data_IF_077597352024
#
_entry.id   IF_077597352024
#
_cell.length_a   1.000
_cell.length_b   1.000
_cell.length_c   1.000
_cell.angle_alpha   90.00
_cell.angle_beta   90.00
_cell.angle_gamma   90.00
#
_symmetry.space_group_name_H-M   'P 1'
#
loop_
_entity.id
_entity.type
_entity.pdbx_description
1 polymer ?
#
# COMPACT_ATOMS: atom_id res chain seq x y z
N UNK A 1 -11.86 -54.26 -13.77
CA UNK A 1 -11.11 -52.72 -14.07
C UNK A 1 -12.22 -51.34 -13.56
N UNK A 2 -12.10 -51.23 -12.31
CA UNK A 2 -11.02 -50.01 -11.77
C UNK A 2 -11.24 -48.99 -12.30
N UNK A 3 -12.41 -48.21 -11.94
CA UNK A 3 -12.12 -46.69 -11.68
C UNK A 3 -12.34 -45.36 -12.63
N UNK A 4 -13.35 -45.32 -13.22
CA UNK A 4 -13.54 -43.97 -13.88
C UNK A 4 -14.03 -43.20 -13.12
N UNK A 5 -12.77 -42.80 -12.35
CA UNK A 5 -12.33 -41.75 -11.52
C UNK A 5 -11.77 -40.56 -12.33
N UNK A 6 -12.38 -40.37 -13.75
CA UNK A 6 -12.24 -38.93 -14.08
C UNK A 6 -12.98 -37.97 -13.78
N UNK A 7 -14.09 -37.78 -12.59
CA UNK A 7 -14.80 -36.83 -12.06
C UNK A 7 -13.88 -35.39 -12.65
N UNK A 8 -14.99 -34.61 -13.21
CA UNK A 8 -15.06 -33.79 -13.55
C UNK A 8 -14.30 -32.30 -12.84
N UNK A 9 -12.89 -32.43 -12.41
CA UNK A 9 -11.96 -31.47 -11.57
C UNK A 9 -11.33 -31.15 -12.54
N UNK A 10 -11.73 -30.13 -13.50
CA UNK A 10 -10.57 -29.47 -14.28
C UNK A 10 -11.00 -28.18 -15.15
N UNK A 11 -12.40 -28.05 -14.89
CA UNK A 11 -12.57 -27.01 -15.28
C UNK A 11 -13.84 -25.73 -14.12
N UNK A 12 -13.44 -25.94 -12.92
CA UNK A 12 -13.92 -24.78 -12.11
C UNK A 12 -12.90 -24.59 -11.15
N UNK A 13 -11.50 -24.44 -11.38
CA UNK A 13 -10.31 -23.64 -11.30
C UNK A 13 -9.64 -23.08 -11.82
N UNK A 14 -10.45 -22.51 -12.93
CA UNK A 14 -10.84 -21.44 -13.46
C UNK A 14 -11.24 -19.91 -12.83
N UNK A 15 -10.82 -19.97 -11.64
CA UNK A 15 -11.13 -19.22 -10.50
C UNK A 15 -9.09 -18.99 -10.02
N UNK A 16 -8.66 -18.92 -10.91
CA UNK A 16 -7.08 -18.45 -10.40
C UNK A 16 -7.98 -16.81 -10.67
N UNK A 17 -8.64 -16.23 -9.02
CA UNK A 17 -8.70 -14.98 -8.71
C UNK A 17 -7.14 -14.29 -9.18
N UNK A 18 -7.20 -13.84 -10.57
CA UNK A 18 -6.31 -12.37 -10.79
C UNK A 18 -5.80 -12.25 -9.83
N UNK A 19 -3.97 -11.90 -10.52
CA UNK A 19 -2.93 -11.76 -9.99
C UNK A 19 -3.74 -10.23 -9.95
N UNK A 20 -4.00 -9.56 -8.94
CA UNK A 20 -4.57 -8.45 -8.83
C UNK A 20 -4.70 -8.70 -6.76
N UNK A 21 -3.69 -9.06 -6.41
CA UNK A 21 -2.76 -7.88 -4.95
C UNK A 21 -2.90 -6.55 -5.19
N UNK A 22 -4.27 -5.90 -6.02
CA UNK A 22 -4.41 -4.60 -5.60
C UNK A 22 -4.78 -4.66 -4.21
N UNK A 23 -3.36 -4.41 -3.56
CA UNK A 23 -3.92 -3.80 -2.21
C UNK A 23 -4.36 -2.52 -2.79
N UNK A 24 -5.46 -2.21 -2.78
CA UNK A 24 -6.08 -0.93 -2.67
C UNK A 24 -6.38 -0.58 -1.15
N UNK A 25 -5.20 -0.70 -0.48
CA UNK A 25 -4.67 0.47 0.02
C UNK A 25 -4.46 1.94 -0.50
N UNK A 26 -5.50 2.52 -0.36
CA UNK A 26 -5.32 3.98 -0.69
C UNK A 26 -4.42 5.02 0.31
N UNK A 27 -3.54 4.31 -0.04
CA UNK A 27 -2.20 4.80 1.09
C UNK A 27 -1.35 5.32 -0.58
N UNK A 28 -1.04 6.69 -0.17
CA UNK A 28 0.22 7.83 -0.99
C UNK A 28 1.49 7.37 0.38
N UNK A 29 2.67 7.12 -0.71
CA UNK A 29 3.81 7.23 -0.02
C UNK A 29 3.82 9.17 0.40
N UNK A 30 4.80 9.13 1.63
CA UNK A 30 5.29 10.92 2.12
C UNK A 30 6.12 11.16 0.94
N UNK A 31 6.04 12.30 0.47
CA UNK A 31 6.85 12.61 -0.62
C UNK A 31 8.23 13.44 -0.09
N UNK A 32 8.15 13.53 1.18
CA UNK A 32 9.71 13.60 1.73
C UNK A 32 10.60 12.60 1.89
N UNK A 33 12.01 12.99 0.99
CA UNK A 33 13.28 12.12 0.58
C UNK A 33 13.22 11.43 2.09
N UNK A 34 13.70 10.09 2.03
CA UNK A 34 13.72 8.99 3.24
C UNK A 34 12.44 8.88 4.20
N UNK A 35 11.33 9.32 4.24
CA UNK A 35 10.34 8.73 4.42
C UNK A 35 9.62 7.76 3.83
N UNK A 36 9.30 6.84 4.51
CA UNK A 36 8.62 5.64 4.16
C UNK A 36 7.57 5.38 4.94
N UNK A 37 6.68 6.75 5.16
CA UNK A 37 4.95 7.17 5.75
C UNK A 37 4.28 6.47 4.34
N UNK A 38 3.14 5.89 4.75
CA UNK A 38 2.29 5.29 4.40
C UNK A 38 0.81 6.06 4.95
N UNK A 39 0.67 7.11 3.61
CA UNK A 39 -0.57 7.85 4.11
C UNK A 39 -1.89 7.46 3.44
N UNK A 40 -2.93 7.26 4.47
CA UNK A 40 -3.95 6.89 4.02
C UNK A 40 -4.94 8.33 3.66
N UNK A 41 -5.67 8.27 2.77
CA UNK A 41 -6.41 9.43 1.88
C UNK A 41 -7.60 9.83 3.26
N UNK A 42 -7.70 8.88 4.31
CA UNK A 42 -8.48 9.62 5.56
C UNK A 42 -7.52 9.71 6.38
N UNK A 43 -6.94 10.00 6.67
CA UNK A 43 -6.31 10.56 7.77
C UNK A 43 -5.85 12.13 7.88
N UNK A 44 -5.93 12.81 6.95
CA UNK A 44 -5.77 14.11 6.79
C UNK A 44 -4.57 14.88 6.63
N UNK A 45 -3.53 13.68 5.18
CA UNK A 45 -2.36 14.65 5.02
C UNK A 45 -2.12 16.30 4.92
N UNK A 46 -0.85 16.18 4.88
CA UNK A 46 -0.32 17.69 4.76
C UNK A 46 -0.13 17.76 2.90
N UNK A 47 -1.37 18.20 2.19
CA UNK A 47 -0.76 18.28 1.02
C UNK A 47 -0.14 19.50 0.60
N UNK A 48 0.60 19.67 -0.29
CA UNK A 48 1.61 21.18 -1.02
C UNK A 48 1.83 20.70 -2.34
N UNK A 49 2.34 21.95 -2.66
CA UNK A 49 2.59 21.62 -4.27
C UNK A 49 4.06 21.12 -4.66
N UNK A 50 4.62 20.73 -3.24
CA UNK A 50 5.30 19.43 -3.63
C UNK A 50 5.51 18.04 -3.61
N UNK A 51 4.00 17.60 -2.97
CA UNK A 51 3.73 16.34 -3.19
C UNK A 51 2.80 16.44 -1.66
N UNK A 52 2.40 15.25 -1.58
CA UNK A 52 1.85 14.53 0.04
C UNK A 52 2.43 14.25 0.59
N UNK A 53 2.32 15.01 2.24
CA UNK A 53 3.14 15.06 3.61
C UNK A 53 2.22 14.29 4.64
N UNK A 54 3.12 13.26 5.35
CA UNK A 54 2.32 12.54 6.73
C UNK A 54 2.05 13.20 7.87
N UNK A 55 2.71 14.27 7.87
CA UNK A 55 2.67 15.11 8.75
C UNK A 55 3.03 16.73 8.31
N UNK A 56 3.36 17.73 8.91
CA UNK A 56 3.97 18.99 8.80
C UNK A 56 5.43 19.15 9.06
N UNK A 57 5.93 18.14 9.90
CA UNK A 57 7.32 18.16 9.90
C UNK A 57 8.13 17.83 8.26
N UNK A 58 7.84 16.79 7.84
CA UNK A 58 7.80 16.35 6.75
C UNK A 58 7.62 17.30 5.15
N UNK A 59 6.50 18.26 5.72
CA UNK A 59 6.05 19.32 4.60
C UNK A 59 7.07 20.55 4.63
N UNK A 60 7.58 20.74 6.00
CA UNK A 60 8.74 21.44 6.02
C UNK A 60 10.11 21.45 5.87
N UNK A 61 10.46 20.24 5.94
CA UNK A 61 11.92 19.35 6.38
C UNK A 61 12.24 18.91 7.40
N UNK A 62 11.90 19.24 8.51
CA UNK A 62 12.26 19.66 9.90
C UNK A 62 12.23 17.88 10.07
N UNK A 63 11.21 17.26 9.36
CA UNK A 63 11.64 15.35 9.21
C UNK A 63 10.12 14.99 10.25
N UNK A 64 9.80 13.47 10.44
CA UNK A 64 8.50 12.88 11.19
C UNK A 64 8.68 13.08 12.10
N UNK A 65 7.49 13.50 12.92
CA UNK A 65 6.96 13.06 14.43
C UNK A 65 6.63 11.99 14.30
N UNK A 66 6.82 10.77 13.87
CA UNK A 66 6.32 9.31 14.13
C UNK A 66 7.54 8.80 14.72
N UNK A 67 7.45 8.20 15.79
CA UNK A 67 8.85 7.61 16.19
C UNK A 67 9.43 6.08 16.11
N UNK A 68 8.28 5.82 14.78
CA UNK A 68 9.08 4.88 14.31
C UNK A 68 9.63 5.31 13.01
N UNK A 69 9.41 6.81 12.29
CA UNK A 69 10.05 7.62 11.27
C UNK A 69 11.21 7.98 11.54
N UNK A 70 12.09 7.77 10.72
CA UNK A 70 13.54 8.68 11.25
C UNK A 70 13.78 9.34 9.67
N UNK A 71 13.22 10.08 8.77
CA UNK A 71 13.45 10.93 7.83
C UNK A 71 13.79 12.26 8.60
N UNK A 72 14.98 12.41 8.09
CA UNK A 72 15.82 13.56 8.36
C UNK A 72 16.49 13.31 9.67
N UNK A 73 16.44 12.33 10.26
CA UNK A 73 17.81 12.33 11.43
C UNK A 73 18.56 11.75 10.49
#
# INVERSE_FOLDING_TARGET
MKVTIKLINTLLIKKEQIMANVNSDHTKECAFEGCHCKIQEAEHPVTTAQGVFCCQGCAQGTGCEHSSCNCAQ
#
